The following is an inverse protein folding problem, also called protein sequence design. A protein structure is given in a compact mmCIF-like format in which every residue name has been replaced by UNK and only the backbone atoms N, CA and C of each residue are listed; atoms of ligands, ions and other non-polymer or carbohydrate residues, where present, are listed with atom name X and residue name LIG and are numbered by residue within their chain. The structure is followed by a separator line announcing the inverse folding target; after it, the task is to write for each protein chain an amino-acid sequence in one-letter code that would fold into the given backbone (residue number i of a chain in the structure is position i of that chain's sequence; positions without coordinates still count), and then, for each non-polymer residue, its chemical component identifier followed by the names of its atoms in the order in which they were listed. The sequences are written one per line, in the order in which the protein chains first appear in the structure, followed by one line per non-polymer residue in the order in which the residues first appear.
data_IF_376202584730
#
_entry.id   IF_376202584730
#
_cell.length_a   1.000
_cell.length_b   1.000
_cell.length_c   1.000
_cell.angle_alpha   90.00
_cell.angle_beta   90.00
_cell.angle_gamma   90.00
#
_symmetry.space_group_name_H-M   'P 1'
#
loop_
_entity.id
_entity.type
_entity.pdbx_description
1 polymer ?
#
# COMPACT_ATOMS: atom_id res chain seq x y z
N UNK A 1 4.98 -6.71 -29.51
CA UNK A 1 4.90 -7.54 -28.72
C UNK A 1 3.28 -8.35 -28.31
N UNK A 2 3.40 -9.71 -28.08
CA UNK A 2 2.15 -10.04 -27.82
C UNK A 2 1.54 -9.35 -26.47
N UNK A 3 0.14 -9.35 -26.23
CA UNK A 3 -0.53 -8.72 -24.84
C UNK A 3 -0.04 -9.50 -23.87
N UNK A 4 0.28 -10.71 -23.76
CA UNK A 4 0.77 -11.06 -22.58
C UNK A 4 2.40 -10.75 -22.30
N UNK A 5 2.91 -10.06 -22.94
CA UNK A 5 4.68 -9.83 -23.03
C UNK A 5 4.17 -8.07 -22.69
N UNK A 6 3.00 -7.39 -22.99
CA UNK A 6 2.84 -5.93 -22.52
C UNK A 6 2.33 -6.30 -21.04
N UNK A 7 1.79 -6.64 -20.45
CA UNK A 7 0.86 -7.43 -19.48
C UNK A 7 2.43 -7.90 -18.73
N UNK A 8 3.14 -7.96 -18.41
CA UNK A 8 4.44 -8.32 -17.57
C UNK A 8 5.22 -7.47 -18.06
N UNK A 9 5.52 -6.75 -19.06
CA UNK A 9 6.13 -5.51 -18.49
C UNK A 9 5.36 -4.43 -18.13
N UNK A 10 4.26 -4.08 -17.66
CA UNK A 10 3.37 -3.00 -17.13
C UNK A 10 3.65 -4.06 -15.87
N UNK A 11 3.31 -5.05 -15.33
CA UNK A 11 3.96 -5.31 -13.80
C UNK A 11 5.17 -5.20 -13.32
N UNK A 12 6.35 -5.47 -14.25
CA UNK A 12 7.48 -4.93 -14.01
C UNK A 12 7.78 -3.35 -13.61
N UNK A 13 7.03 -2.93 -14.44
CA UNK A 13 7.15 -1.14 -14.59
C UNK A 13 6.83 -0.85 -12.89
N UNK A 14 5.58 -1.48 -12.59
CA UNK A 14 4.59 -0.69 -10.95
C UNK A 14 5.80 -1.18 -10.01
N UNK A 15 6.11 -2.76 -10.09
CA UNK A 15 7.05 -3.21 -9.06
C UNK A 15 8.25 -2.61 -9.08
N UNK A 16 8.74 -2.01 -9.89
CA UNK A 16 9.88 -1.35 -9.96
C UNK A 16 9.96 -0.10 -9.76
N UNK A 17 8.21 0.50 -9.87
CA UNK A 17 8.46 1.85 -10.06
C UNK A 17 8.78 3.17 -8.99
N UNK A 18 9.64 3.91 -9.61
CA UNK A 18 10.31 5.06 -8.90
C UNK A 18 9.67 6.29 -8.50
N UNK A 19 7.98 5.85 -8.53
CA UNK A 19 7.06 7.04 -8.21
C UNK A 19 6.21 6.41 -7.41
N UNK A 20 5.39 5.11 -7.37
CA UNK A 20 4.29 4.75 -7.13
C UNK A 20 4.57 3.93 -6.16
N UNK A 21 3.90 4.12 -4.69
CA UNK A 21 3.50 3.04 -3.93
C UNK A 21 2.75 2.01 -3.86
N UNK A 22 2.73 0.43 -4.26
CA UNK A 22 2.07 -0.64 -4.30
C UNK A 22 2.17 -1.48 -3.41
N UNK A 23 1.05 -1.92 -2.39
CA UNK A 23 1.08 -2.85 -1.43
C UNK A 23 -0.39 -3.67 -2.13
N UNK A 24 -0.29 -4.82 -1.08
CA UNK A 24 -1.56 -5.87 -0.79
C UNK A 24 -1.84 -6.31 0.29
N UNK A 25 -2.81 -6.19 1.00
CA UNK A 25 -3.29 -6.39 2.73
C UNK A 25 -3.81 -7.80 2.91
N UNK A 26 -4.05 -8.52 3.54
CA UNK A 26 -5.17 -10.15 3.18
C UNK A 26 -6.18 -9.35 4.43
N UNK A 27 -7.07 -10.37 4.52
CA UNK A 27 -7.89 -9.79 5.31
C UNK A 27 -7.90 -9.72 6.58
N UNK A 28 -6.84 -10.38 7.19
CA UNK A 28 -5.72 -10.16 8.51
C UNK A 28 -4.88 -8.90 9.07
N UNK A 29 -5.31 -7.51 7.80
CA UNK A 29 -4.59 -6.38 7.67
C UNK A 29 -3.15 -6.60 7.69
N UNK A 30 -2.20 -8.01 7.28
CA UNK A 30 -1.10 -8.00 7.15
C UNK A 30 -0.70 -7.51 5.97
N UNK A 31 0.25 -7.27 5.58
CA UNK A 31 0.64 -7.41 4.27
C UNK A 31 1.13 -8.16 3.08
N UNK A 32 0.75 -8.80 2.12
CA UNK A 32 1.22 -9.85 1.54
C UNK A 32 1.70 -9.59 0.12
N UNK A 33 1.97 -8.42 0.10
CA UNK A 33 3.16 -7.79 -1.27
C UNK A 33 3.65 -6.21 -0.59
N UNK A 34 4.48 -5.63 -1.06
CA UNK A 34 5.17 -4.12 -1.37
C UNK A 34 6.24 -4.36 -2.52
N UNK A 35 6.10 -2.82 -3.10
CA UNK A 35 6.61 -2.96 -4.23
C UNK A 35 8.12 -2.29 -4.09
N UNK A 36 9.38 -2.00 -4.72
CA UNK A 36 10.18 -2.09 -4.50
C UNK A 36 10.28 -0.23 -3.44
N UNK A 37 9.37 0.28 -4.40
CA UNK A 37 9.66 1.70 -3.90
C UNK A 37 9.32 1.93 -2.65
N UNK A 38 8.27 1.02 -1.99
CA UNK A 38 7.77 1.03 -0.34
C UNK A 38 8.76 0.90 0.33
N UNK A 39 9.40 -0.71 -0.19
CA UNK A 39 10.32 -1.56 0.40
C UNK A 39 11.25 -0.39 0.82
N UNK A 40 12.22 0.37 -0.23
CA UNK A 40 12.87 1.01 -0.19
C UNK A 40 12.91 2.84 1.32
N UNK A 41 11.71 2.38 0.98
CA UNK A 41 11.82 3.92 2.32
C UNK A 41 11.30 3.56 3.67
N UNK A 42 10.37 2.22 3.42
CA UNK A 42 10.15 1.43 4.86
C UNK A 42 10.39 0.67 5.71
N UNK A 43 11.06 -0.04 4.70
CA UNK A 43 12.04 -1.00 5.56
C UNK A 43 13.30 -0.91 6.23
N UNK A 44 14.12 0.09 6.01
CA UNK A 44 15.09 0.55 6.68
C UNK A 44 14.50 1.32 8.34
N UNK A 45 12.93 1.91 8.42
CA UNK A 45 12.33 2.08 9.35
C UNK A 45 12.10 1.41 10.23
N UNK A 46 11.39 0.30 9.61
CA UNK A 46 10.00 -0.90 10.24
C UNK A 46 10.62 -2.72 10.30
N UNK A 47 11.81 -2.44 9.65
CA UNK A 47 12.12 -3.88 9.51
C UNK A 47 10.99 -4.67 7.96
N UNK A 48 11.22 -5.86 7.52
CA UNK A 48 10.35 -6.55 6.73
C UNK A 48 9.23 -6.63 6.89
N UNK A 49 8.44 -5.97 5.66
CA UNK A 49 7.06 -5.83 6.28
C UNK A 49 6.15 -6.88 5.62
N UNK A 50 6.42 -7.75 4.97
CA UNK A 50 5.40 -8.56 4.48
C UNK A 50 5.39 -9.69 5.76
N UNK A 51 3.72 -10.09 6.10
CA UNK A 51 3.73 -10.39 7.22
C UNK A 51 3.33 -9.48 8.23
N UNK A 52 3.85 -8.80 8.34
CA UNK A 52 3.36 -7.97 9.50
C UNK A 52 2.19 -6.90 9.16
N UNK A 53 1.15 -6.78 10.26
CA UNK A 53 0.11 -5.92 10.51
C UNK A 53 0.22 -4.32 9.78
N UNK A 54 -0.29 -3.54 8.58
CA UNK A 54 -0.22 -2.52 7.67
C UNK A 54 -0.47 -1.51 9.07
N UNK A 55 -1.12 -1.25 10.15
CA UNK A 55 -0.92 -0.41 11.17
C UNK A 55 0.39 0.06 11.72
N UNK A 56 1.87 -0.90 11.45
CA UNK A 56 3.25 -0.53 12.01
C UNK A 56 3.18 1.05 11.22
N UNK A 57 3.22 1.33 9.70
CA UNK A 57 3.78 1.99 9.37
C UNK A 57 3.36 3.64 9.29
N UNK A 58 2.39 3.25 10.06
CA UNK A 58 1.07 4.93 9.89
C UNK A 58 1.09 5.32 12.06
N UNK A 59 0.22 6.56 11.79
CA UNK A 59 -0.25 7.16 12.89
C UNK A 59 -1.42 6.56 13.10
N UNK A 60 -1.79 6.12 14.49
CA UNK A 60 -2.77 5.36 14.70
C UNK A 60 -4.51 5.52 14.52
N UNK A 61 -4.19 7.33 15.09
CA UNK A 61 -5.50 7.86 14.38
C UNK A 61 -6.20 7.93 13.32
N UNK A 62 -5.37 6.90 11.89
CA UNK A 62 -5.66 7.22 10.62
C UNK A 62 -6.02 5.66 10.42
N UNK A 63 -5.48 4.58 11.46
CA UNK A 63 -6.34 3.33 11.43
C UNK A 63 -8.12 3.42 11.20
N UNK A 64 -8.63 4.28 11.96
CA UNK A 64 -10.06 4.17 11.07
C UNK A 64 -10.43 4.76 9.99
N UNK A 65 -9.61 5.60 9.26
CA UNK A 65 -9.83 6.26 7.55
C UNK A 65 -9.54 4.36 6.88
N UNK A 66 -8.35 3.96 6.96
CA UNK A 66 -8.47 2.87 6.55
C UNK A 66 -9.41 1.73 6.59
N UNK A 67 -10.07 1.86 8.05
CA UNK A 67 -11.12 0.59 8.16
C UNK A 67 -12.39 1.18 7.49
N UNK A 68 -12.66 2.47 7.74
CA UNK A 68 -13.87 2.97 6.36
C UNK A 68 -13.75 2.65 5.08
N UNK A 69 -12.80 3.05 4.53
CA UNK A 69 -11.95 3.36 3.11
C UNK A 69 -11.92 1.55 2.50
N UNK A 70 -11.23 0.80 3.37
CA UNK A 70 -11.58 -0.74 2.90
C UNK A 70 -12.72 -1.44 3.36
N UNK A 71 -13.86 -0.86 3.85
CA UNK A 71 -15.34 -1.31 3.99
C UNK A 71 -15.93 -1.02 2.73
N UNK A 72 -15.63 0.39 2.22
CA UNK A 72 -15.94 0.77 0.79
C UNK A 72 -15.55 -0.04 -0.71
N UNK A 73 -14.26 -0.21 0.17
CA UNK A 73 -14.15 -0.76 -1.59
C UNK A 73 -14.41 -2.34 -1.55
N UNK A 74 -14.70 -3.00 -0.27
CA UNK A 74 -15.28 -4.64 -0.27
C UNK A 74 -17.08 -4.49 -0.71
N UNK A 75 -17.57 -3.44 0.25
CA UNK A 75 -18.84 -2.88 -0.73
C UNK A 75 -18.73 -2.55 -2.26
N UNK A 76 -17.99 -1.75 -2.68
CA UNK A 76 -18.16 -1.55 -4.18
C UNK A 76 -17.23 -2.36 -5.07
N UNK A 77 -16.99 -3.08 -5.12
CA UNK A 77 -15.74 -3.92 -6.01
C UNK A 77 -15.46 -3.58 -7.44
N UNK A 78 -16.29 -2.73 -7.86
CA UNK A 78 -15.83 -2.26 -8.97
C UNK A 78 -14.96 -0.90 -9.01
N UNK A 79 -15.48 -0.18 -8.12
CA UNK A 79 -14.80 1.25 -7.56
C UNK A 79 -13.59 1.20 -7.03
N UNK A 80 -12.81 2.13 -6.86
CA UNK A 80 -11.56 2.83 -6.14
C UNK A 80 -12.05 3.93 -5.34
N UNK A 81 -11.36 3.80 -4.00
CA UNK A 81 -11.43 4.89 -2.95
C UNK A 81 -10.15 5.50 -2.17
N UNK A 82 -10.37 6.65 -2.28
CA UNK A 82 -9.23 7.52 -2.15
C UNK A 82 -8.87 7.60 -0.27
N UNK A 83 -7.70 7.54 0.09
CA UNK A 83 -7.48 7.85 1.67
C UNK A 83 -6.35 8.57 1.83
N UNK A 84 -5.79 9.54 2.52
CA UNK A 84 -5.15 10.42 2.91
C UNK A 84 -4.25 9.98 4.23
N UNK A 85 -3.22 9.42 4.48
CA UNK A 85 -2.68 8.44 5.37
C UNK A 85 -1.25 9.47 5.95
N UNK A 86 -1.09 9.31 7.16
CA UNK A 86 0.57 9.71 7.85
C UNK A 86 0.72 8.53 7.98
N UNK A 87 2.25 8.52 7.45
CA UNK A 87 2.94 7.51 7.56
C UNK A 87 4.74 7.60 8.11
N UNK A 88 4.95 6.93 9.32
CA UNK A 88 6.22 7.21 10.15
C UNK A 88 7.33 7.66 9.44
N UNK A 89 8.25 8.50 9.68
CA UNK A 89 9.71 9.27 8.62
C UNK A 89 10.62 7.98 9.08
N UNK A 90 10.44 7.71 10.38
CA UNK A 90 11.50 6.94 10.92
C UNK A 90 12.65 8.05 12.02
N UNK A 91 12.24 9.61 12.08
CA UNK A 91 12.38 10.76 12.53
C UNK A 91 11.99 10.97 13.80
N UNK A 92 10.69 10.77 14.09
CA UNK A 92 9.82 10.96 14.95
C UNK A 92 8.72 11.87 14.55
N UNK A 93 8.83 12.06 12.95
CA UNK A 93 7.84 12.41 12.32
C UNK A 93 7.18 11.71 11.22
N UNK A 94 6.34 12.47 10.20
CA UNK A 94 5.54 11.94 9.42
C UNK A 94 5.45 12.37 7.96
N UNK A 95 5.62 11.41 6.75
CA UNK A 95 5.25 11.86 5.45
C UNK A 95 3.74 11.75 5.28
N UNK A 96 2.82 12.62 4.20
CA UNK A 96 1.54 12.50 4.09
C UNK A 96 1.72 11.73 2.72
N UNK A 97 0.63 10.20 2.41
CA UNK A 97 0.89 9.46 1.71
C UNK A 97 -0.44 9.64 1.09
N UNK A 98 -0.54 9.64 -0.13
CA UNK A 98 -2.43 9.62 -0.80
C UNK A 98 -2.13 7.97 -1.41
N UNK A 99 -3.60 7.25 -1.57
CA UNK A 99 -3.86 5.96 -1.92
C UNK A 99 -5.08 6.15 -2.56
N UNK A 100 -4.84 4.92 -3.35
CA UNK A 100 -6.50 4.82 -3.89
C UNK A 100 -6.50 2.97 -3.52
N UNK A 101 -7.58 2.79 -2.63
CA UNK A 101 -8.12 1.49 -2.22
C UNK A 101 -8.78 0.76 -3.44
N UNK A 102 -8.25 -0.41 -3.31
CA UNK A 102 -9.35 -1.40 -4.31
C UNK A 102 -9.20 -2.74 -3.87
N UNK A 103 -10.66 -3.43 -3.32
CA UNK A 103 -10.59 -4.71 -2.81
C UNK A 103 -10.56 -5.42 -4.46
N UNK A 104 -9.46 -7.02 -4.04
CA UNK A 104 -9.48 -7.69 -4.80
C UNK A 104 -9.85 -9.45 -4.01
#
# INVERSE_FOLDING_TARGET
MTGKQQFEAVKDLLGNSGTYYLIAVNMSSNYTYVNKRYADIFKPIHGDLVGRHYAVTMHPDDQQTCQVVSQMAFSYPDSVFPATLRKYDGHGGFIITRWEYKAM
#
